data_IF_769916325769
#
_entry.id   IF_769916325769
#
_cell.length_a   1.000
_cell.length_b   1.000
_cell.length_c   1.000
_cell.angle_alpha   90.00
_cell.angle_beta   90.00
_cell.angle_gamma   90.00
#
_symmetry.space_group_name_H-M   'P 1'
#
loop_
_entity.id
_entity.type
_entity.pdbx_description
1 polymer ?
#
# COMPACT_ATOMS: atom_id res chain seq x y z
N UNK A 1 30.28 19.30 -17.52
CA UNK A 1 30.63 19.52 -16.21
C UNK A 1 31.15 21.04 -16.11
N UNK A 2 31.16 21.66 -16.72
CA UNK A 2 32.23 23.24 -16.92
C UNK A 2 31.86 24.55 -17.07
N UNK A 3 29.99 24.15 -17.29
CA UNK A 3 29.60 25.71 -17.31
C UNK A 3 28.72 26.45 -15.80
N UNK A 4 29.22 25.66 -14.40
CA UNK A 4 28.16 26.40 -13.72
C UNK A 4 29.21 27.47 -12.36
N UNK A 5 30.68 27.44 -13.36
CA UNK A 5 31.12 28.14 -12.26
C UNK A 5 30.74 29.88 -12.42
N UNK A 6 30.29 30.41 -13.74
CA UNK A 6 29.93 31.84 -14.14
C UNK A 6 28.67 32.10 -13.34
N UNK A 7 27.69 31.18 -12.73
CA UNK A 7 26.82 32.23 -11.92
C UNK A 7 26.78 31.69 -10.55
N UNK A 8 27.74 33.46 -9.88
CA UNK A 8 27.92 32.85 -7.73
C UNK A 8 26.25 32.37 -7.59
N UNK A 9 24.56 32.89 -7.82
CA UNK A 9 23.69 32.69 -7.22
C UNK A 9 23.55 31.32 -7.39
N UNK A 10 23.50 30.33 -8.53
CA UNK A 10 23.80 29.58 -8.81
C UNK A 10 25.15 28.38 -7.90
N UNK A 11 25.87 28.74 -7.36
CA UNK A 11 27.22 28.54 -6.57
C UNK A 11 26.59 28.43 -5.11
N UNK A 12 26.13 29.78 -4.70
CA UNK A 12 25.42 29.68 -3.49
C UNK A 12 23.99 28.88 -3.45
N UNK A 13 23.01 28.19 -3.84
CA UNK A 13 22.24 27.69 -3.71
C UNK A 13 22.48 26.09 -3.98
N UNK A 14 23.40 25.53 -4.60
CA UNK A 14 24.27 24.18 -4.37
C UNK A 14 25.28 23.63 -3.34
N UNK A 15 25.89 25.31 -3.08
CA UNK A 15 26.50 24.83 -1.41
C UNK A 15 25.18 24.66 -0.17
N UNK A 16 24.32 25.70 -0.76
CA UNK A 16 23.42 25.49 0.43
C UNK A 16 22.41 24.18 0.46
N UNK A 17 21.85 23.78 -0.66
CA UNK A 17 21.96 22.20 -0.55
C UNK A 17 22.32 21.26 -0.05
N UNK A 18 23.84 21.27 -0.89
CA UNK A 18 24.63 19.85 -0.34
C UNK A 18 24.50 20.18 1.56
N UNK A 19 25.04 21.35 1.48
CA UNK A 19 25.06 21.65 3.66
C UNK A 19 23.41 21.28 4.36
N UNK A 20 22.22 21.70 3.36
CA UNK A 20 21.29 21.45 4.11
C UNK A 20 21.15 19.92 3.69
N UNK A 21 21.58 18.59 3.04
CA UNK A 21 21.63 17.51 3.18
C UNK A 21 22.64 16.85 4.13
N UNK A 22 23.94 17.26 4.44
CA UNK A 22 24.74 16.92 5.19
C UNK A 22 24.01 17.04 6.76
N UNK A 23 23.49 18.02 6.93
CA UNK A 23 22.60 18.32 7.78
C UNK A 23 21.41 17.33 8.09
N UNK A 24 21.11 17.54 7.34
CA UNK A 24 19.96 16.11 7.54
C UNK A 24 20.40 14.75 7.67
N UNK A 25 21.42 14.30 7.04
CA UNK A 25 21.64 12.99 7.02
C UNK A 25 22.57 12.78 8.65
N UNK A 26 23.21 13.86 8.82
CA UNK A 26 24.28 14.07 10.34
C UNK A 26 22.95 13.80 11.26
N UNK A 27 21.95 14.59 11.65
CA UNK A 27 20.86 14.48 12.52
C UNK A 27 20.20 13.09 12.46
N UNK A 28 20.07 12.34 11.24
CA UNK A 28 19.47 11.07 11.14
C UNK A 28 20.28 9.79 11.43
N UNK A 29 21.72 10.05 11.03
CA UNK A 29 22.64 9.15 11.65
C UNK A 29 22.77 9.40 13.44
N UNK A 30 23.05 10.96 13.80
CA UNK A 30 22.73 11.01 15.08
C UNK A 30 21.68 10.22 15.89
N UNK A 31 20.86 10.73 15.18
CA UNK A 31 19.35 9.62 15.98
C UNK A 31 19.49 8.40 15.63
N UNK A 32 19.86 7.44 15.00
CA UNK A 32 20.01 6.28 15.04
C UNK A 32 21.11 5.67 15.90
N UNK A 33 22.13 6.57 15.72
CA UNK A 33 23.38 6.01 16.51
C UNK A 33 23.05 6.02 18.15
N UNK A 34 22.52 7.12 19.16
CA UNK A 34 21.65 7.35 19.76
C UNK A 34 20.81 6.32 20.46
N UNK A 35 19.69 6.06 19.29
CA UNK A 35 18.80 5.09 19.81
C UNK A 35 19.39 3.76 20.06
N UNK A 36 20.48 3.40 18.99
CA UNK A 36 21.11 1.83 19.33
C UNK A 36 22.16 2.39 20.37
N UNK A 37 22.79 3.09 20.96
CA UNK A 37 23.40 3.04 21.88
C UNK A 37 22.68 3.09 23.54
N UNK A 38 21.76 3.55 23.45
CA UNK A 38 21.33 3.21 24.33
C UNK A 38 19.80 2.50 24.47
N UNK A 39 19.85 1.75 23.35
CA UNK A 39 18.35 0.35 23.13
C UNK A 39 18.83 -0.93 23.26
N UNK A 40 20.28 -0.88 22.74
CA UNK A 40 20.77 -2.03 22.44
C UNK A 40 21.01 -2.99 24.00
N UNK A 41 21.63 -2.34 24.70
CA UNK A 41 21.86 -2.62 26.06
C UNK A 41 20.83 -3.17 27.26
N UNK A 42 19.36 -2.88 27.01
CA UNK A 42 18.05 -3.00 26.91
C UNK A 42 17.50 -3.69 26.29
N UNK A 43 18.18 -4.19 25.26
CA UNK A 43 16.96 -5.34 24.60
C UNK A 43 17.63 -7.14 25.39
N UNK A 44 18.84 -7.01 26.34
CA UNK A 44 19.45 -8.10 26.75
C UNK A 44 18.32 -8.63 28.22
N UNK A 45 17.32 -7.75 28.44
CA UNK A 45 16.05 -7.86 29.19
C UNK A 45 15.18 -9.25 29.32
N UNK A 46 15.62 -10.14 29.88
CA UNK A 46 14.80 -11.58 29.75
C UNK A 46 13.03 -11.51 29.57
N UNK A 47 12.78 -9.71 30.31
CA UNK A 47 11.34 -10.00 30.17
C UNK A 47 10.84 -9.00 28.87
N UNK A 48 11.53 -8.29 28.42
CA UNK A 48 11.02 -7.67 26.94
C UNK A 48 10.57 -8.83 25.62
N UNK A 49 10.81 -10.07 25.50
CA UNK A 49 11.05 -11.08 24.85
C UNK A 49 10.10 -12.03 25.59
N UNK A 50 9.13 -11.81 26.65
CA UNK A 50 8.35 -12.63 27.15
C UNK A 50 6.55 -12.77 27.28
N UNK A 51 6.15 -13.53 26.92
CA UNK A 51 5.22 -14.05 26.49
C UNK A 51 4.14 -13.34 27.15
N UNK A 52 4.03 -13.22 28.22
CA UNK A 52 3.20 -12.39 29.20
C UNK A 52 3.63 -10.75 29.14
N UNK A 53 2.74 -10.11 29.23
CA UNK A 53 2.73 -8.50 29.04
C UNK A 53 2.00 -8.32 30.39
N UNK A 54 2.81 -8.13 31.22
CA UNK A 54 2.66 -7.54 32.99
C UNK A 54 3.58 -5.89 33.18
N UNK A 55 2.73 -5.53 34.19
CA UNK A 55 3.22 -4.09 34.25
C UNK A 55 4.37 -3.94 34.68
N UNK A 56 4.93 -4.71 35.25
CA UNK A 56 6.49 -4.65 35.49
C UNK A 56 7.35 -5.23 34.24
N UNK A 57 6.94 -6.56 33.31
CA UNK A 57 7.84 -6.98 32.13
C UNK A 57 7.38 -6.02 30.89
N UNK A 58 6.84 -5.10 30.47
CA UNK A 58 6.35 -4.65 29.19
C UNK A 58 6.85 -5.35 28.13
N UNK A 59 6.78 -6.64 28.15
CA UNK A 59 7.00 -7.17 26.85
C UNK A 59 6.34 -6.97 25.45
N UNK A 60 7.31 -6.82 24.90
CA UNK A 60 7.00 -6.55 23.44
C UNK A 60 6.34 -7.21 22.34
N UNK A 61 6.77 -9.06 22.88
CA UNK A 61 5.87 -10.04 21.84
C UNK A 61 4.91 -10.00 21.35
N UNK A 62 3.63 -9.93 22.84
CA UNK A 62 2.48 -9.78 22.45
C UNK A 62 1.63 -8.23 21.49
N UNK A 63 2.54 -7.08 21.34
CA UNK A 63 2.47 -6.36 20.05
C UNK A 63 3.45 -6.58 18.84
N UNK A 64 3.90 -7.31 19.27
CA UNK A 64 4.49 -7.95 17.69
C UNK A 64 3.62 -8.86 16.35
N UNK A 65 3.06 -9.59 17.72
CA UNK A 65 2.22 -11.01 17.11
C UNK A 65 0.87 -10.24 16.74
N UNK A 66 0.09 -9.56 17.47
CA UNK A 66 -1.04 -8.85 17.12
C UNK A 66 -0.53 -7.76 16.15
N UNK A 67 0.70 -7.23 15.90
CA UNK A 67 0.70 -6.61 14.39
C UNK A 67 0.43 -7.53 13.42
N UNK A 68 1.65 -8.57 13.28
CA UNK A 68 1.88 -9.41 11.92
C UNK A 68 0.65 -9.84 12.49
N UNK A 69 -1.08 -10.12 13.39
CA UNK A 69 -1.61 -10.61 12.68
C UNK A 69 -2.99 -9.63 12.32
N UNK A 70 -2.74 -8.83 12.74
CA UNK A 70 -3.76 -7.45 12.48
C UNK A 70 -3.27 -6.75 10.56
N UNK A 71 -2.04 -7.12 10.35
CA UNK A 71 -1.66 -7.16 8.75
C UNK A 71 -1.84 -8.15 7.90
N UNK A 72 -2.07 -8.94 8.39
CA UNK A 72 -2.72 -10.52 7.57
C UNK A 72 -3.75 -10.63 7.34
N UNK A 73 -4.64 -9.75 8.14
CA UNK A 73 -5.89 -9.93 8.18
C UNK A 73 -6.93 -8.86 7.24
N UNK A 74 -5.77 -8.13 7.34
CA UNK A 74 -6.47 -6.90 6.61
C UNK A 74 -5.89 -6.78 5.63
N UNK A 75 -4.57 -7.58 4.51
CA UNK A 75 -4.50 -8.27 3.73
C UNK A 75 -5.39 -8.99 3.19
N UNK A 76 -5.72 -10.19 3.65
CA UNK A 76 -6.71 -11.04 3.46
C UNK A 76 -7.90 -10.35 3.49
N UNK A 77 -8.57 -9.48 3.59
CA UNK A 77 -9.72 -8.86 3.58
C UNK A 77 -9.26 -7.65 2.26
N UNK A 78 -8.68 -6.78 2.08
CA UNK A 78 -8.39 -6.09 1.34
C UNK A 78 -7.64 -6.36 -0.07
N UNK A 79 -6.90 -6.96 -0.16
CA UNK A 79 -6.33 -7.65 -1.58
C UNK A 79 -7.16 -7.91 -2.42
N UNK A 80 -8.67 -9.22 -2.14
CA UNK A 80 -9.24 -9.33 -3.12
C UNK A 80 -10.17 -8.64 -3.38
N UNK A 81 -10.23 -7.86 -2.62
CA UNK A 81 -11.98 -6.91 -2.62
C UNK A 81 -10.78 -5.85 -4.09
N UNK A 82 -10.18 -5.47 -3.80
CA UNK A 82 -8.99 -4.07 -4.56
C UNK A 82 -8.64 -4.82 -5.64
N UNK A 83 -8.04 -5.87 -5.53
CA UNK A 83 -7.80 -6.67 -7.01
C UNK A 83 -9.00 -6.87 -7.98
N UNK A 84 -9.98 -7.33 -7.12
CA UNK A 84 -11.17 -7.77 -8.23
C UNK A 84 -11.79 -6.59 -8.54
N UNK A 85 -11.76 -5.80 -7.82
CA UNK A 85 -12.73 -4.09 -8.43
C UNK A 85 -11.55 -3.46 -9.51
N UNK A 86 -10.14 -3.25 -9.54
CA UNK A 86 -9.45 -3.30 -10.40
C UNK A 86 -9.25 -4.10 -11.94
N UNK A 87 -9.63 -5.11 -11.57
CA UNK A 87 -9.88 -6.00 -12.94
C UNK A 87 -11.20 -5.42 -13.02
N UNK A 88 -12.71 -5.53 -12.56
CA UNK A 88 -13.15 -5.07 -12.98
C UNK A 88 -13.44 -3.46 -13.70
N UNK A 89 -12.20 -2.64 -13.45
CA UNK A 89 -12.57 -1.22 -13.52
C UNK A 89 -11.49 -0.90 -15.30
N UNK A 90 -10.86 -2.10 -15.44
CA UNK A 90 -10.05 -2.41 -16.36
C UNK A 90 -10.52 -3.41 -17.45
N UNK A 91 -11.42 -4.57 -17.10
CA UNK A 91 -11.45 -5.32 -17.86
C UNK A 91 -13.17 -5.28 -18.71
N UNK A 92 -13.83 -5.28 -17.52
CA UNK A 92 -15.17 -5.13 -17.63
C UNK A 92 -15.79 -3.91 -18.01
N UNK A 93 -15.40 -2.78 -18.14
CA UNK A 93 -16.05 -1.60 -17.35
C UNK A 93 -16.05 -1.01 -19.60
N UNK A 94 -16.95 -0.50 -19.98
CA UNK A 94 -16.82 -0.18 -21.45
C UNK A 94 -16.16 1.45 -21.39
N UNK A 95 -15.24 1.71 -21.85
CA UNK A 95 -14.75 3.11 -22.38
C UNK A 95 -15.48 4.33 -22.24
N UNK A 96 -15.37 5.28 -21.13
CA UNK A 96 -16.68 6.25 -21.28
C UNK A 96 -17.43 6.04 -20.06
N UNK A 97 -17.73 5.00 -19.67
CA UNK A 97 -18.61 4.78 -18.59
C UNK A 97 -18.58 5.81 -17.46
N UNK A 98 -19.17 6.75 -17.21
CA UNK A 98 -19.41 7.34 -15.99
C UNK A 98 -19.38 6.82 -14.86
N UNK A 99 -19.55 5.91 -14.53
CA UNK A 99 -19.24 5.59 -13.58
C UNK A 99 -18.29 5.34 -12.94
N UNK A 100 -17.36 4.52 -13.69
CA UNK A 100 -16.09 4.29 -13.49
C UNK A 100 -15.00 5.40 -13.00
N UNK A 101 -15.26 6.65 -13.90
CA UNK A 101 -14.74 8.06 -14.11
C UNK A 101 -14.72 8.34 -12.60
N UNK A 102 -16.06 8.22 -12.19
CA UNK A 102 -16.72 8.23 -10.63
C UNK A 102 -15.50 7.34 -9.42
N UNK A 103 -15.44 6.30 -9.90
CA UNK A 103 -15.10 5.31 -9.20
C UNK A 103 -13.67 5.83 -8.91
N UNK A 104 -12.70 6.38 -9.81
CA UNK A 104 -11.51 6.32 -10.31
C UNK A 104 -11.37 7.72 -9.48
N UNK A 105 -11.97 9.01 -9.29
CA UNK A 105 -11.91 10.49 -8.68
C UNK A 105 -12.08 9.63 -7.06
N UNK A 106 -13.09 9.18 -6.99
CA UNK A 106 -13.37 8.73 -5.38
C UNK A 106 -12.23 8.28 -4.87
N UNK A 107 -11.30 6.94 -5.86
CA UNK A 107 -10.06 6.29 -5.24
C UNK A 107 -9.34 7.24 -4.84
N UNK A 108 -9.19 7.85 -5.94
CA UNK A 108 -7.68 8.96 -6.14
C UNK A 108 -8.13 10.28 -5.07
N UNK A 109 -9.46 10.37 -5.26
CA UNK A 109 -9.28 11.68 -2.89
C UNK A 109 -9.22 11.31 -1.96
N UNK A 110 -9.53 9.58 -1.99
CA UNK A 110 -9.46 9.08 -1.28
C UNK A 110 -8.13 8.70 -0.51
N UNK A 111 -7.59 8.09 -1.29
CA UNK A 111 -5.83 7.71 -1.37
C UNK A 111 -5.30 8.85 -0.49
N UNK A 112 -5.61 10.34 -0.84
CA UNK A 112 -5.04 11.63 -0.85
C UNK A 112 -5.75 12.19 0.74
N UNK A 113 -6.40 11.35 2.10
CA UNK A 113 -7.10 11.77 2.88
C UNK A 113 -5.72 11.20 3.64
N UNK A 114 -5.51 12.36 4.50
CA UNK A 114 -4.32 11.76 5.87
C UNK A 114 -5.15 10.58 7.02
N UNK A 115 -3.81 9.49 6.89
CA UNK A 115 -4.19 8.22 8.07
C UNK A 115 -5.08 8.59 9.01
N UNK A 116 -4.37 9.49 9.56
CA UNK A 116 -5.17 10.22 10.53
C UNK A 116 -6.62 10.32 11.11
N UNK A 117 -7.43 10.67 9.74
CA UNK A 117 -8.59 10.83 9.76
C UNK A 117 -9.22 9.53 9.34
N UNK A 118 -8.47 8.72 8.66
CA UNK A 118 -9.19 6.98 9.05
C UNK A 118 -9.11 6.23 9.98
N UNK A 119 -8.57 6.55 11.07
CA UNK A 119 -8.34 6.12 12.33
C UNK A 119 -9.54 6.81 13.34
N UNK A 120 -9.76 8.62 13.05
CA UNK A 120 -10.80 8.72 13.75
C UNK A 120 -12.09 8.23 13.26
N UNK A 121 -12.35 8.08 12.25
CA UNK A 121 -13.53 7.74 11.44
C UNK A 121 -13.70 5.99 11.98
N UNK A 122 -12.65 5.47 11.83
CA UNK A 122 -12.84 4.12 12.38
C UNK A 122 -13.04 3.98 14.05
N UNK A 123 -12.57 5.19 14.51
CA UNK A 123 -12.87 5.08 16.28
C UNK A 123 -14.25 5.57 16.12
N UNK A 124 -14.84 6.39 15.30
CA UNK A 124 -16.10 6.81 15.96
C UNK A 124 -17.36 5.58 15.41
N UNK A 125 -16.98 5.18 14.22
CA UNK A 125 -18.18 4.42 13.72
C UNK A 125 -17.73 3.27 14.35
N UNK A 126 -16.56 2.59 14.27
CA UNK A 126 -16.55 1.29 15.46
C UNK A 126 -16.48 0.99 16.31
N UNK A 127 -15.84 1.78 16.86
CA UNK A 127 -16.25 2.00 18.72
C UNK A 127 -16.76 2.50 19.70
N UNK A 128 -17.52 3.92 18.82
CA UNK A 128 -17.87 4.54 19.81
C UNK A 128 -19.68 4.46 19.38
N UNK A 129 -20.01 4.01 17.99
CA UNK A 129 -21.41 4.04 16.91
C UNK A 129 -22.08 2.76 16.96
N UNK A 130 -21.07 1.52 16.92
CA UNK A 130 -21.35 0.23 17.20
C UNK A 130 -21.02 -0.20 17.88
N UNK A 131 -20.40 0.65 18.87
CA UNK A 131 -20.25 -0.25 20.49
C UNK A 131 -19.11 -1.31 20.10
N UNK A 132 -18.17 -1.75 19.41
CA UNK A 132 -17.56 -2.86 19.31
C UNK A 132 -15.89 -2.52 20.49
N UNK A 133 -15.87 -1.80 20.87
CA UNK A 133 -14.48 -1.56 21.42
C UNK A 133 -13.42 -1.57 20.55
N UNK A 134 -12.43 -1.65 21.55
CA UNK A 134 -11.16 -1.57 20.72
C UNK A 134 -10.20 -2.69 20.84
N UNK A 135 -11.11 -3.18 19.29
CA UNK A 135 -10.59 -4.78 19.10
C UNK A 135 -10.19 -5.07 18.02
N UNK A 136 -9.32 -6.09 18.11
CA UNK A 136 -8.63 -6.44 16.61
C UNK A 136 -9.64 -6.25 15.72
N UNK A 137 -10.91 -6.35 15.49
CA UNK A 137 -11.69 -6.57 13.85
C UNK A 137 -11.73 -5.02 13.64
N UNK A 138 -12.49 -4.40 14.75
CA UNK A 138 -12.28 -2.45 14.12
C UNK A 138 -11.27 -1.83 13.95
N UNK A 139 -9.73 -2.65 14.19
CA UNK A 139 -8.96 -2.13 13.87
C UNK A 139 -8.12 -2.40 12.09
N UNK A 140 -8.72 -3.78 12.25
CA UNK A 140 -8.90 -4.60 10.48
C UNK A 140 -9.65 -4.07 9.73
N UNK A 141 -10.86 -3.92 9.56
CA UNK A 141 -11.74 -2.93 8.91
C UNK A 141 -11.20 -1.52 8.65
N UNK A 142 -11.11 -0.37 10.14
CA UNK A 142 -10.53 0.08 9.49
C UNK A 142 -9.01 0.33 9.09
N UNK A 143 -8.12 -0.47 8.95
CA UNK A 143 -7.50 -0.53 8.13
C UNK A 143 -7.61 -1.48 6.54
N UNK A 144 -8.05 -1.89 6.10
CA UNK A 144 -9.01 -2.03 5.16
C UNK A 144 -9.27 -1.26 4.26
N UNK A 145 -10.09 -0.80 4.96
CA UNK A 145 -11.25 0.70 4.25
C UNK A 145 -9.85 1.45 3.53
N UNK A 146 -9.03 1.67 4.37
CA UNK A 146 -7.83 2.91 4.39
C UNK A 146 -6.77 2.62 3.03
N UNK A 147 -6.21 0.72 3.11
CA UNK A 147 -5.92 -0.01 2.34
C UNK A 147 -6.08 0.15 0.86
N UNK A 148 -7.53 -0.11 0.93
CA UNK A 148 -8.22 -0.56 0.07
C UNK A 148 -8.48 0.43 -1.71
N UNK A 149 -8.15 1.58 -1.88
CA UNK A 149 -8.23 2.49 -2.87
C UNK A 149 -7.01 2.21 -3.23
N UNK A 150 -5.53 2.73 -2.55
CA UNK A 150 -4.25 2.35 -2.59
C UNK A 150 -3.80 0.88 -3.69
N UNK A 151 -4.22 -0.22 -3.12
CA UNK A 151 -4.30 -1.65 -3.42
C UNK A 151 -5.49 -1.40 -5.24
N UNK A 152 -6.19 -1.05 -5.11
CA UNK A 152 -7.19 -0.58 -6.30
C UNK A 152 -5.97 0.13 -7.22
N UNK A 153 -6.12 1.30 -7.18
CA UNK A 153 -5.50 2.03 -7.92
C UNK A 153 -3.67 1.57 -8.57
N UNK A 154 -3.19 0.85 -7.50
CA UNK A 154 -1.58 0.04 -7.96
C UNK A 154 -2.15 -0.67 -8.82
N UNK A 155 -3.23 -1.79 -8.20
CA UNK A 155 -3.84 -2.63 -9.42
C UNK A 155 -4.52 -2.47 -11.15
N UNK A 156 -4.88 -1.60 -10.96
CA UNK A 156 -5.49 -0.64 -11.98
C UNK A 156 -4.17 -0.38 -13.29
N UNK A 157 -3.08 0.64 -12.47
CA UNK A 157 -1.94 1.16 -13.17
C UNK A 157 -1.15 0.13 -13.37
N UNK A 158 -0.43 -1.14 -12.58
CA UNK A 158 -0.16 -2.04 -13.47
C UNK A 158 -1.00 -2.98 -14.77
N UNK A 159 -2.35 -3.17 -14.52
CA UNK A 159 -2.79 -3.54 -15.56
C UNK A 159 -3.12 -3.12 -16.72
N UNK A 160 -2.87 -1.90 -16.36
CA UNK A 160 -2.70 -0.83 -17.69
C UNK A 160 -1.54 -0.59 -18.59
N UNK A 161 -0.14 -1.16 -17.80
CA UNK A 161 0.60 -1.10 -18.15
C UNK A 161 1.00 -2.14 -19.05
N UNK A 162 0.52 -3.25 -19.07
CA UNK A 162 0.32 -4.58 -19.47
C UNK A 162 0.07 -4.65 -21.18
N UNK A 163 1.09 -4.31 -22.36
CA UNK A 163 0.83 -4.36 -23.65
C UNK A 163 -0.59 -5.43 -23.77
N UNK A 164 -1.31 -4.66 -25.08
CA UNK A 164 -2.37 -5.08 -25.51
C UNK A 164 -1.79 -6.88 -26.76
N UNK A 165 -1.20 -6.55 -26.71
CA UNK A 165 -0.80 -8.02 -27.65
C UNK A 165 -0.30 -9.05 -26.58
N UNK A 166 -0.61 -8.80 -25.65
CA UNK A 166 -0.74 -10.24 -24.45
C UNK A 166 -2.48 -10.37 -24.10
N UNK A 167 -3.33 -9.34 -24.64
CA UNK A 167 -4.68 -9.60 -24.67
C UNK A 167 -5.00 -9.86 -25.50
N UNK A 168 -4.83 -9.85 -26.63
CA UNK A 168 -4.95 -10.49 -28.16
C UNK A 168 -4.74 -12.20 -28.51
N UNK A 169 -3.75 -12.39 -27.63
CA UNK A 169 -3.15 -13.29 -27.70
C UNK A 169 -4.28 -14.55 -27.17
N UNK A 170 -5.14 -14.44 -26.26
CA UNK A 170 -5.66 -14.92 -26.11
C UNK A 170 -6.81 -14.92 -26.84
N UNK A 171 -7.43 -13.91 -27.44
CA UNK A 171 -8.26 -14.32 -28.54
C UNK A 171 -8.08 -14.96 -30.25
N UNK A 172 -6.75 -14.93 -30.31
CA UNK A 172 -5.80 -15.63 -31.84
C UNK A 172 -6.43 -16.98 -31.18
N UNK A 173 -5.86 -17.85 -29.70
CA UNK A 173 -5.70 -19.39 -29.79
C UNK A 173 -7.35 -19.71 -29.71
N UNK A 174 -8.63 -18.64 -29.32
CA UNK A 174 -9.97 -18.55 -29.69
C UNK A 174 -10.33 -19.23 -31.07
N UNK A 175 -9.92 -18.38 -31.75
CA UNK A 175 -9.87 -18.47 -33.17
C UNK A 175 -9.69 -20.00 -33.90
N UNK A 176 -8.10 -20.24 -33.48
CA UNK A 176 -7.40 -20.96 -34.16
C UNK A 176 -8.34 -22.82 -33.38
N UNK A 177 -8.88 -22.74 -32.47
CA UNK A 177 -9.81 -23.76 -31.78
C UNK A 177 -10.87 -23.53 -33.00
N UNK A 178 -11.43 -22.39 -32.96
CA UNK A 178 -12.54 -22.55 -34.08
C UNK A 178 -12.29 -22.93 -35.47
N UNK A 179 -11.31 -22.52 -35.90
CA UNK A 179 -10.91 -22.90 -37.17
C UNK A 179 -10.39 -24.77 -37.91
N UNK A 180 -10.15 -24.61 -36.56
CA UNK A 180 -10.14 -26.37 -36.51
C UNK A 180 -11.23 -27.63 -36.05
N UNK A 181 -12.20 -26.75 -35.87
CA UNK A 181 -13.46 -27.51 -36.02
C UNK A 181 -14.15 -27.80 -36.67
N UNK A 182 -14.10 -26.41 -37.90
CA UNK A 182 -14.90 -26.11 -39.02
C UNK A 182 -13.96 -27.11 -40.14
N UNK A 183 -12.77 -27.33 -39.82
CA UNK A 183 -12.08 -27.89 -40.56
C UNK A 183 -12.02 -29.55 -41.21
N UNK A 184 -12.72 -30.04 -39.45
CA UNK A 184 -13.21 -31.36 -39.74
C UNK A 184 -15.05 -31.65 -39.81
N UNK A 185 -15.39 -31.33 -40.52
CA UNK A 185 -16.77 -31.65 -40.82
C UNK A 185 -16.50 -32.48 -41.99
N UNK A 186 -16.99 -33.82 -42.18
CA UNK A 186 -16.85 -34.74 -42.93
C UNK A 186 -17.91 -34.90 -44.20
N UNK A 187 -18.35 -33.83 -44.64
CA UNK A 187 -19.55 -34.09 -45.52
C UNK A 187 -18.59 -32.57 -46.76
N UNK A 188 -18.16 -33.13 -47.60
CA UNK A 188 -18.35 -33.13 -49.24
C UNK A 188 -19.03 -33.76 -50.16
#
# INVERSE_FOLDING_TARGET
>A
MKNYINHPFSLLLRILVILSAIITAGVVLFIIGYILYHGVPNLTMPGLFSWKFTAENQSMMPAIINTVIMIALTLMLAVPIGVFAAIYLVEYSKRGNRFVKIIRITAETLSGIPSIVYGLFGYIVFVITLGWSFTLLSGVITMAIMILPLIMRTTEEALMAVPDSFREGRSEERRVGKECRSRWSPYH
#
